data_IF_780570035850
#
_entry.id   IF_780570035850
#
_cell.length_a   1.000
_cell.length_b   1.000
_cell.length_c   1.000
_cell.angle_alpha   90.00
_cell.angle_beta   90.00
_cell.angle_gamma   90.00
#
_symmetry.space_group_name_H-M   'P 1'
#
loop_
_entity.id
_entity.type
_entity.pdbx_description
1 polymer ?
#
# COMPACT_ATOMS: atom_id res chain seq x y z
N UNK A 1 -18.85 3.33 -3.94
CA UNK A 1 -17.54 4.17 -4.11
C UNK A 1 -17.81 3.37 -5.60
N UNK A 2 -18.25 4.39 -6.87
CA UNK A 2 -18.28 3.56 -7.90
C UNK A 2 -16.90 3.54 -8.74
N UNK A 3 -17.21 2.01 -9.21
CA UNK A 3 -16.33 2.19 -10.22
C UNK A 3 -15.43 2.81 -11.39
N UNK A 4 -15.86 3.71 -11.80
CA UNK A 4 -15.75 4.69 -12.58
C UNK A 4 -14.79 5.52 -12.23
N UNK A 5 -14.34 5.62 -10.71
CA UNK A 5 -13.06 6.36 -9.95
C UNK A 5 -11.70 5.95 -10.18
N UNK A 6 -11.54 4.11 -9.97
CA UNK A 6 -10.75 3.45 -10.28
C UNK A 6 -9.78 3.46 -11.89
N UNK A 7 -10.46 3.99 -12.78
CA UNK A 7 -10.07 3.96 -14.21
C UNK A 7 -9.48 5.17 -15.00
N UNK A 8 -9.47 6.47 -13.44
CA UNK A 8 -8.58 7.58 -13.95
C UNK A 8 -7.26 8.00 -13.23
N UNK A 9 -6.78 6.61 -12.45
CA UNK A 9 -5.68 6.67 -11.84
C UNK A 9 -4.59 6.53 -12.24
N UNK A 10 -3.28 7.17 -12.43
CA UNK A 10 -2.39 6.81 -12.80
C UNK A 10 -1.79 5.30 -12.08
N UNK A 11 -0.89 4.63 -12.62
CA UNK A 11 0.07 3.51 -11.80
C UNK A 11 0.24 4.21 -10.59
N UNK A 12 1.45 5.29 -11.21
CA UNK A 12 1.98 5.70 -9.44
C UNK A 12 0.89 5.80 -8.42
N UNK A 13 -0.10 6.19 -8.31
CA UNK A 13 -1.78 6.60 -7.67
C UNK A 13 -2.11 5.11 -7.17
N UNK A 14 -2.32 3.93 -8.36
CA UNK A 14 -2.66 2.74 -7.73
C UNK A 14 -2.18 1.96 -6.76
N UNK A 15 -0.47 2.28 -7.40
CA UNK A 15 0.61 1.25 -6.63
C UNK A 15 0.91 1.66 -4.92
N UNK A 16 0.46 2.93 -5.07
CA UNK A 16 0.47 3.69 -4.19
C UNK A 16 -0.56 3.29 -2.91
N UNK A 17 -1.78 3.26 -3.46
CA UNK A 17 -3.19 2.45 -2.51
C UNK A 17 -2.89 1.36 -2.19
N UNK A 18 -2.37 0.22 -3.34
CA UNK A 18 -1.68 -0.95 -2.70
C UNK A 18 -1.01 -0.89 -1.43
N UNK A 19 0.09 -0.45 -1.78
CA UNK A 19 1.04 0.03 -0.59
C UNK A 19 0.22 0.17 0.76
N UNK A 20 -0.48 1.69 0.74
CA UNK A 20 -0.95 1.96 2.16
C UNK A 20 -2.26 1.14 2.89
N UNK A 21 -3.13 0.33 1.86
CA UNK A 21 -3.66 -0.86 2.12
C UNK A 21 -2.90 -2.06 2.66
N UNK A 22 -1.87 -2.45 2.49
CA UNK A 22 -0.87 -3.50 3.19
C UNK A 22 -0.42 -2.83 4.43
N UNK A 23 0.12 -1.76 4.16
CA UNK A 23 0.56 -0.60 5.67
C UNK A 23 -0.70 -0.66 6.52
N UNK A 24 -1.77 -0.12 6.47
CA UNK A 24 -3.16 -0.13 7.44
C UNK A 24 -3.04 -1.26 7.69
N UNK A 25 -3.65 -2.63 7.18
CA UNK A 25 -3.69 -3.54 7.92
C UNK A 25 -2.70 -4.26 8.41
N UNK A 26 -1.36 -3.88 8.48
CA UNK A 26 -0.47 -4.58 9.41
C UNK A 26 -0.34 -2.72 10.24
N UNK A 27 -0.67 -2.04 10.25
CA UNK A 27 -0.98 -1.08 11.20
C UNK A 27 -2.03 -1.26 12.43
N UNK A 28 -3.37 -1.31 11.60
CA UNK A 28 -4.30 -2.57 12.46
C UNK A 28 -3.78 -3.60 13.05
N UNK A 29 -3.19 -4.52 12.83
CA UNK A 29 -2.69 -5.96 13.24
C UNK A 29 -2.21 -5.48 14.86
N UNK A 30 -0.76 -4.07 14.64
CA UNK A 30 -0.27 -4.50 15.12
C UNK A 30 -0.82 -3.46 16.66
N UNK A 31 -1.62 -2.62 15.98
CA UNK A 31 -2.36 -1.86 17.43
C UNK A 31 -3.41 -2.73 18.06
N UNK A 32 -3.77 -4.02 17.90
CA UNK A 32 -4.61 -5.21 17.94
C UNK A 32 -6.49 -4.90 17.72
N UNK A 33 -6.61 -4.16 16.70
CA UNK A 33 -7.66 -3.34 15.99
C UNK A 33 -8.15 -4.29 15.45
N UNK A 34 -9.09 -5.02 15.19
CA UNK A 34 -10.05 -6.05 14.37
C UNK A 34 -9.93 -5.78 12.97
N UNK A 35 -9.18 -6.51 12.51
CA UNK A 35 -8.78 -6.67 10.86
C UNK A 35 -10.16 -7.23 10.32
N UNK A 36 -11.24 -7.12 10.83
CA UNK A 36 -12.05 -7.69 9.67
C UNK A 36 -12.63 -6.85 8.27
N UNK A 37 -12.45 -5.95 8.63
CA UNK A 37 -11.78 -5.61 6.81
C UNK A 37 -10.97 -5.72 5.64
N UNK A 38 -9.91 -6.56 6.53
CA UNK A 38 -8.78 -7.06 5.59
C UNK A 38 -9.62 -8.86 5.13
N UNK A 39 -10.41 -9.50 6.23
CA UNK A 39 -10.83 -10.62 5.78
C UNK A 39 -11.82 -10.44 4.75
N UNK A 40 -12.61 -9.29 4.53
CA UNK A 40 -13.59 -9.00 3.38
C UNK A 40 -12.96 -8.69 1.98
N UNK A 41 -11.37 -8.69 1.94
CA UNK A 41 -10.49 -8.49 0.76
C UNK A 41 -10.49 -10.22 -0.21
N UNK A 42 -10.53 -10.98 0.91
CA UNK A 42 -10.41 -11.95 0.54
C UNK A 42 -11.61 -12.63 -0.37
N UNK A 43 -13.06 -12.29 0.05
CA UNK A 43 -14.23 -13.06 -0.51
C UNK A 43 -14.74 -11.71 -1.58
N UNK A 44 -14.61 -10.44 -1.63
CA UNK A 44 -14.85 -9.82 -2.95
C UNK A 44 -13.36 -9.21 -3.52
N UNK A 45 -13.27 -9.12 -5.03
CA UNK A 45 -12.05 -9.02 -5.45
C UNK A 45 -11.87 -7.33 -5.25
N UNK A 46 -10.28 -7.69 -5.07
CA UNK A 46 -10.26 -6.75 -4.23
C UNK A 46 -9.75 -5.67 -4.94
N UNK A 47 -10.12 -4.40 -4.40
CA UNK A 47 -10.15 -2.72 -4.86
C UNK A 47 -9.07 -2.20 -3.74
N UNK A 48 -8.30 -1.26 -4.56
CA UNK A 48 -6.89 -0.75 -3.48
C UNK A 48 -7.65 0.64 -3.14
N UNK A 49 -7.34 0.70 -2.02
CA UNK A 49 -7.62 1.47 -0.97
C UNK A 49 -8.93 1.30 -0.43
N UNK A 50 -9.97 -0.04 -0.38
CA UNK A 50 -10.97 0.32 -0.07
C UNK A 50 -11.29 -0.51 1.36
N UNK A 51 -9.50 -1.09 1.65
CA UNK A 51 -9.66 -2.03 3.10
C UNK A 51 -8.91 -0.88 4.13
N UNK A 52 -8.33 -0.06 3.41
CA UNK A 52 -8.52 1.68 4.46
C UNK A 52 -9.26 2.13 4.75
N UNK A 53 -10.15 2.27 3.61
CA UNK A 53 -11.46 3.35 3.81
C UNK A 53 -12.34 2.58 5.27
N UNK A 54 -12.40 1.22 4.82
CA UNK A 54 -13.48 0.22 5.86
C UNK A 54 -12.94 0.53 7.30
N UNK A 55 -11.40 0.14 7.15
CA UNK A 55 -11.03 0.20 8.68
C UNK A 55 -11.00 1.85 9.73
N UNK A 56 -10.20 2.44 8.91
CA UNK A 56 -10.71 4.13 9.19
C UNK A 56 -12.33 4.11 9.59
N UNK A 57 -13.01 3.97 8.77
CA UNK A 57 -14.54 4.17 9.16
C UNK A 57 -14.93 3.72 10.17
N UNK A 58 -14.32 2.40 10.92
CA UNK A 58 -14.65 2.01 12.00
C UNK A 58 -13.83 2.42 13.46
N UNK A 59 -13.00 2.88 13.03
CA UNK A 59 -12.32 4.18 14.38
C UNK A 59 -12.79 5.37 14.64
N UNK A 60 -12.83 5.44 15.92
CA UNK A 60 -13.09 6.76 16.30
C UNK A 60 -11.38 7.90 15.67
N UNK A 61 -11.42 9.00 15.82
CA UNK A 61 -10.68 9.95 16.06
C UNK A 61 -9.45 9.94 16.16
N UNK A 62 -9.12 9.26 17.00
CA UNK A 62 -7.72 9.18 18.09
C UNK A 62 -6.95 7.74 17.26
N UNK A 63 -7.97 6.97 17.35
CA UNK A 63 -7.47 6.01 16.62
C UNK A 63 -6.96 6.11 15.28
N UNK A 64 -8.18 6.80 13.91
CA UNK A 64 -8.12 7.08 12.68
C UNK A 64 -6.65 7.67 13.00
N UNK A 65 -6.12 8.91 13.83
CA UNK A 65 -4.72 9.47 13.51
C UNK A 65 -3.42 8.73 13.65
N UNK A 66 -3.51 7.56 14.91
CA UNK A 66 -2.70 6.65 15.46
C UNK A 66 -2.36 5.65 14.18
N UNK A 67 -3.62 5.22 13.72
CA UNK A 67 -3.68 4.06 12.50
C UNK A 67 -2.74 4.48 11.12
N UNK A 68 -3.78 5.99 10.86
CA UNK A 68 -2.96 6.35 9.56
C UNK A 68 -1.49 6.80 9.65
N UNK A 69 -0.90 7.54 10.74
CA UNK A 69 0.16 7.68 11.17
C UNK A 69 1.35 6.23 11.18
N UNK A 70 0.93 5.22 11.34
CA UNK A 70 1.59 4.25 11.66
C UNK A 70 1.97 3.71 9.86
N UNK A 71 0.76 3.67 9.70
CA UNK A 71 0.80 2.82 8.12
C UNK A 71 1.09 3.89 7.20
N UNK A 72 1.22 5.34 7.23
CA UNK A 72 1.89 6.66 6.42
C UNK A 72 3.57 6.01 6.46
N UNK A 73 4.52 5.68 8.35
CA UNK A 73 5.50 5.28 8.31
C UNK A 73 5.95 4.67 7.80
N UNK A 74 5.35 3.07 7.61
CA UNK A 74 5.36 2.02 7.11
C UNK A 74 5.49 1.78 5.33
N UNK A 75 5.00 3.19 4.63
CA UNK A 75 4.89 2.64 3.08
C UNK A 75 6.14 2.69 2.58
N UNK A 76 7.19 3.48 2.96
CA UNK A 76 8.25 3.46 2.23
C UNK A 76 9.28 2.48 2.48
N UNK A 77 8.96 1.62 4.01
CA UNK A 77 9.76 0.43 4.02
C UNK A 77 8.78 -0.61 3.13
N UNK A 78 7.77 -0.80 2.51
CA UNK A 78 7.04 -1.45 1.90
C UNK A 78 7.25 -1.17 0.30
N UNK A 79 7.74 -0.06 -0.23
CA UNK A 79 8.05 0.53 -1.77
C UNK A 79 9.71 -0.38 -2.02
N UNK A 80 10.27 -0.46 -0.69
CA UNK A 80 11.70 -0.93 -1.18
C UNK A 80 11.36 -2.40 -0.78
N UNK A 81 10.67 -3.24 -0.86
CA UNK A 81 10.47 -4.83 -0.67
C UNK A 81 11.12 -4.98 -2.38
N UNK A 82 11.64 -6.16 -2.55
CA UNK A 82 11.34 -7.02 -3.60
C UNK A 82 9.97 -7.45 -4.11
N UNK A 83 9.27 -8.00 -5.22
CA UNK A 83 8.08 -8.68 -5.25
C UNK A 83 7.53 -10.06 -4.45
N UNK A 84 8.48 -10.81 -3.93
CA UNK A 84 8.17 -11.96 -3.29
C UNK A 84 7.86 -11.05 -1.83
N UNK A 85 9.07 -10.88 -0.88
CA UNK A 85 8.27 -10.03 0.49
C UNK A 85 7.09 -9.09 0.39
N UNK A 86 6.73 -8.23 -0.64
CA UNK A 86 5.48 -7.63 -0.79
C UNK A 86 4.20 -8.31 -1.10
N UNK A 87 4.41 -9.49 -1.50
CA UNK A 87 3.18 -10.46 -2.44
C UNK A 87 2.98 -11.43 -0.89
N UNK A 88 4.56 -11.94 -0.05
CA UNK A 88 3.77 -12.32 0.91
C UNK A 88 3.57 -11.41 2.24
N UNK A 89 3.91 -9.98 2.09
CA UNK A 89 3.26 -8.90 3.45
C UNK A 89 1.35 -8.85 2.90
N UNK A 90 1.38 -8.32 2.00
CA UNK A 90 -0.04 -8.37 1.13
C UNK A 90 -0.91 -9.89 1.60
N UNK A 91 -0.44 -10.62 1.45
CA UNK A 91 -1.02 -12.19 1.26
C UNK A 91 -1.34 -12.32 3.38
N UNK A 92 0.10 -12.15 4.03
CA UNK A 92 -0.47 -12.07 5.96
C UNK A 92 -1.88 -11.16 5.89
N UNK A 93 -1.81 -10.04 5.04
CA UNK A 93 -3.01 -9.64 5.53
C UNK A 93 -4.34 -9.24 4.23
N UNK A 94 -4.38 -10.48 4.08
CA UNK A 94 -5.82 -10.72 3.13
C UNK A 94 -5.84 -10.17 1.82
N UNK A 95 -4.79 -9.60 1.79
CA UNK A 95 -4.71 -8.48 -0.19
C UNK A 95 -4.04 -10.21 -0.79
N UNK A 96 -4.84 -10.46 -2.03
CA UNK A 96 -4.40 -11.22 -2.96
C UNK A 96 -3.70 -10.16 -4.26
N UNK A 97 -2.67 -9.83 -4.15
CA UNK A 97 -1.72 -9.31 -5.04
C UNK A 97 -1.19 -10.66 -5.43
N UNK A 98 -1.08 -10.73 -6.95
CA UNK A 98 -0.41 -11.84 -8.04
C UNK A 98 0.79 -11.55 -8.16
N UNK A 99 1.82 -12.22 -8.13
CA UNK A 99 3.36 -12.24 -8.57
C UNK A 99 3.27 -10.65 -9.31
N UNK A 100 3.10 -11.05 -10.52
CA UNK A 100 2.72 -9.85 -11.67
C UNK A 100 2.83 -8.40 -11.32
N UNK A 101 1.91 -8.39 -10.32
CA UNK A 101 1.38 -7.23 -9.54
C UNK A 101 1.90 -6.46 -9.12
N UNK A 102 3.05 -7.72 -8.01
CA UNK A 102 3.73 -7.32 -7.14
C UNK A 102 5.03 -6.83 -7.87
N UNK A 103 5.20 -7.87 -9.00
CA UNK A 103 6.76 -7.09 -9.98
C UNK A 103 6.56 -5.67 -10.12
N UNK A 104 5.54 -5.29 -10.94
CA UNK A 104 5.29 -4.23 -10.94
C UNK A 104 5.11 -3.33 -10.36
N UNK A 105 4.70 -3.16 -9.12
CA UNK A 105 5.05 -2.03 -7.85
C UNK A 105 6.18 -2.32 -7.69
N UNK A 106 6.86 -3.09 -7.19
CA UNK A 106 8.29 -2.71 -6.94
C UNK A 106 9.34 -2.74 -7.94
N UNK A 107 9.50 -2.82 -9.71
CA UNK A 107 9.98 -2.13 -10.59
C UNK A 107 9.65 -0.74 -10.90
N UNK A 108 8.63 -0.49 -10.50
CA UNK A 108 7.97 1.02 -10.45
C UNK A 108 8.67 2.26 -9.40
N UNK A 109 8.86 1.57 -8.27
CA UNK A 109 9.23 2.43 -7.04
C UNK A 109 10.40 2.36 -7.32
N UNK A 110 11.28 1.19 -7.91
CA UNK A 110 13.17 1.05 -7.88
C UNK A 110 13.46 1.97 -8.64
N UNK A 111 12.52 2.44 -10.03
CA UNK A 111 12.64 2.58 -11.64
C UNK A 111 12.92 4.10 -11.09
N UNK A 112 12.06 4.62 -10.29
CA UNK A 112 11.39 5.81 -9.33
C UNK A 112 12.84 6.58 -8.81
N UNK A 113 13.43 5.23 -8.41
CA UNK A 113 14.39 5.75 -7.22
C UNK A 113 15.62 5.93 -7.51
N UNK A 114 16.13 5.06 -8.73
CA UNK A 114 17.39 4.92 -9.72
C UNK A 114 17.11 6.21 -10.50
N UNK A 115 16.28 6.97 -10.82
CA UNK A 115 16.15 7.81 -11.32
C UNK A 115 16.37 9.32 -10.29
N UNK A 116 15.74 8.99 -9.48
CA UNK A 116 16.31 10.41 -8.64
C UNK A 116 18.23 10.28 -8.10
N UNK A 117 18.28 8.95 -7.90
CA UNK A 117 19.78 8.99 -7.34
C UNK A 117 20.73 9.54 -8.63
N UNK A 118 20.26 9.23 -10.11
CA UNK A 118 20.87 9.42 -11.13
C UNK A 118 21.31 11.01 -11.30
N UNK A 119 19.74 11.76 -11.51
CA UNK A 119 19.56 12.90 -10.63
C UNK A 119 20.47 14.07 -10.71
N UNK A 120 20.75 13.23 -8.86
CA UNK A 120 21.35 14.09 -7.74
C UNK A 120 23.18 13.77 -8.26
N UNK A 121 23.43 12.53 -8.57
CA UNK A 121 24.85 12.48 -9.16
C UNK A 121 24.72 13.06 -10.41
N UNK A 122 24.36 13.57 -11.33
CA UNK A 122 24.75 14.18 -12.16
C UNK A 122 24.55 15.99 -11.96
N UNK A 123 23.92 16.26 -10.78
CA UNK A 123 23.78 17.61 -10.19
C UNK A 123 25.05 17.44 -9.53
N UNK A 124 25.77 16.99 -8.66
CA UNK A 124 27.13 16.79 -8.07
C UNK A 124 28.08 17.17 -8.83
N UNK A 125 28.25 16.89 -10.06
CA UNK A 125 29.67 17.03 -11.00
C UNK A 125 29.24 17.71 -12.27
N UNK A 126 28.20 18.90 -11.74
CA UNK A 126 27.98 20.10 -12.64
C UNK A 126 28.53 21.33 -11.93
#
# INVERSE_FOLDING_TARGET
MNTETLERLSPTQLYHRVLLDIATAAAASALGTSTNGAARATEESYVPGRLRESLLAECDEGMRRRLSSLANSAVAALAMQGPDNLAQSARKHGIDLSAEEALQISEHFEAKRNAVLSYQRGRELS
#
